data_IF_264099085117
#
_entry.id   IF_264099085117
#
_cell.length_a   1.000
_cell.length_b   1.000
_cell.length_c   1.000
_cell.angle_alpha   90.00
_cell.angle_beta   90.00
_cell.angle_gamma   90.00
#
_symmetry.space_group_name_H-M   'P 1'
#
loop_
_entity.id
_entity.type
_entity.pdbx_description
1 polymer ?
#
# COMPACT_ATOMS: atom_id res chain seq x y z
N UNK A 1 11.50 8.45 4.91
CA UNK A 1 11.04 8.41 6.50
C UNK A 1 9.73 7.25 6.66
N UNK A 2 10.16 6.30 7.60
CA UNK A 2 8.62 5.44 7.28
C UNK A 2 7.67 5.48 7.87
N UNK A 3 6.88 4.73 7.85
CA UNK A 3 5.91 4.66 8.67
C UNK A 3 5.85 4.84 10.55
N UNK A 4 4.94 5.39 10.77
CA UNK A 4 5.40 5.52 12.63
C UNK A 4 3.99 5.25 12.95
N UNK A 5 4.01 4.03 13.80
CA UNK A 5 3.05 3.70 14.70
C UNK A 5 3.67 3.27 16.10
N UNK A 6 2.76 3.44 16.81
CA UNK A 6 2.50 2.66 18.33
C UNK A 6 1.97 1.30 18.26
N UNK A 7 2.18 0.45 18.10
CA UNK A 7 1.53 -0.81 18.54
C UNK A 7 2.08 -1.86 20.07
N UNK A 8 1.20 -1.83 20.70
CA UNK A 8 1.82 -3.01 21.97
C UNK A 8 1.53 -4.61 21.32
N UNK A 9 2.69 -4.88 20.45
CA UNK A 9 2.49 -6.33 19.71
C UNK A 9 4.11 -7.30 20.84
N UNK A 10 3.52 -8.36 21.24
CA UNK A 10 4.43 -9.14 21.82
C UNK A 10 3.69 -10.60 21.05
N UNK A 11 4.62 -10.84 20.63
CA UNK A 11 5.00 -12.67 19.82
C UNK A 11 5.86 -13.31 20.11
N UNK A 12 5.68 -14.36 20.87
CA UNK A 12 6.54 -15.04 20.98
C UNK A 12 6.26 -16.77 20.77
N UNK A 13 7.42 -17.38 19.69
CA UNK A 13 7.14 -18.37 19.57
C UNK A 13 7.72 -19.62 20.64
N UNK A 14 6.62 -20.54 20.08
CA UNK A 14 6.89 -21.74 20.84
C UNK A 14 6.78 -23.00 20.39
N UNK A 15 7.73 -23.62 19.58
CA UNK A 15 7.79 -24.65 19.15
C UNK A 15 8.60 -25.26 19.28
N UNK A 16 8.55 -27.15 19.09
CA UNK A 16 9.37 -27.92 18.93
C UNK A 16 10.66 -27.79 18.96
N UNK A 17 11.07 -26.95 18.15
CA UNK A 17 12.41 -26.89 17.58
C UNK A 17 13.08 -25.82 18.35
N UNK A 18 12.74 -25.25 19.75
CA UNK A 18 13.08 -24.48 20.24
C UNK A 18 14.13 -25.03 21.21
N UNK A 19 14.49 -26.26 21.44
CA UNK A 19 14.90 -26.97 22.47
C UNK A 19 14.72 -26.90 23.83
N UNK A 20 15.57 -26.18 24.75
CA UNK A 20 14.92 -26.12 26.20
C UNK A 20 14.20 -25.32 26.32
N UNK A 21 14.01 -23.94 25.57
CA UNK A 21 13.24 -22.86 25.70
C UNK A 21 11.53 -23.52 25.42
N UNK A 22 11.59 -24.62 24.48
CA UNK A 22 10.09 -25.23 24.60
C UNK A 22 9.27 -25.86 25.71
N UNK A 23 8.28 -25.50 25.79
CA UNK A 23 7.14 -25.53 27.10
C UNK A 23 5.85 -26.18 26.00
N UNK A 24 6.10 -27.85 26.42
CA UNK A 24 5.11 -28.75 25.91
C UNK A 24 3.62 -28.34 26.19
N UNK A 25 3.69 -27.78 27.79
CA UNK A 25 2.40 -27.34 28.53
C UNK A 25 1.30 -26.29 27.90
N UNK A 26 2.41 -25.57 26.84
CA UNK A 26 1.75 -24.31 26.26
C UNK A 26 1.32 -24.22 24.54
N UNK A 27 0.50 -23.69 23.97
CA UNK A 27 0.10 -24.11 22.75
C UNK A 27 1.42 -23.99 21.80
N UNK A 28 1.39 -25.01 21.10
CA UNK A 28 2.65 -24.46 19.82
C UNK A 28 2.24 -23.25 18.77
N UNK A 29 3.07 -22.53 19.02
CA UNK A 29 3.48 -21.05 17.90
C UNK A 29 4.58 -21.17 17.10
N UNK A 30 4.28 -20.89 16.24
CA UNK A 30 5.53 -20.43 14.99
C UNK A 30 5.34 -19.06 14.40
N UNK A 31 6.43 -18.55 14.34
CA UNK A 31 6.35 -17.01 13.80
C UNK A 31 7.44 -17.60 12.35
N UNK A 32 6.28 -16.91 11.33
CA UNK A 32 7.17 -16.98 10.11
C UNK A 32 7.17 -15.54 9.30
N UNK A 33 8.27 -15.67 8.59
CA UNK A 33 8.62 -14.46 8.02
C UNK A 33 8.53 -14.52 6.23
N UNK A 34 7.70 -13.19 6.30
CA UNK A 34 6.92 -13.56 4.54
C UNK A 34 7.77 -12.28 3.97
N UNK A 35 8.79 -12.45 3.23
CA UNK A 35 9.48 -11.39 1.99
C UNK A 35 8.80 -11.20 0.78
N UNK A 36 8.72 -10.43 -0.06
CA UNK A 36 8.15 -10.47 -1.45
C UNK A 36 9.26 -10.13 -2.38
N UNK A 37 9.35 -11.05 -3.33
CA UNK A 37 10.67 -10.88 -4.10
C UNK A 37 9.99 -10.15 -5.08
N UNK A 38 11.29 -8.67 -5.20
CA UNK A 38 11.13 -7.54 -6.00
C UNK A 38 9.70 -6.78 -5.85
N UNK A 39 9.45 -6.41 -5.11
CA UNK A 39 8.24 -5.89 -4.44
C UNK A 39 7.89 -4.83 -5.64
N UNK A 40 9.07 -3.42 -5.71
CA UNK A 40 9.00 -2.35 -6.76
C UNK A 40 8.57 -3.03 -8.12
N UNK A 41 9.69 -3.86 -8.34
CA UNK A 41 9.36 -4.35 -9.80
C UNK A 41 8.12 -5.30 -10.10
N UNK A 42 7.34 -5.94 -9.08
CA UNK A 42 6.40 -6.08 -9.77
C UNK A 42 4.64 -5.02 -9.74
N UNK A 43 5.02 -4.06 -8.63
CA UNK A 43 4.22 -2.67 -8.68
C UNK A 43 4.17 -2.13 -9.88
N UNK A 44 5.51 -1.95 -10.37
CA UNK A 44 6.07 -1.45 -11.89
C UNK A 44 5.67 -2.11 -13.01
N UNK A 45 5.10 -3.39 -12.93
CA UNK A 45 4.65 -3.98 -14.11
C UNK A 45 2.44 -3.66 -13.89
N UNK A 46 2.37 -2.93 -13.01
CA UNK A 46 1.00 -2.47 -13.55
C UNK A 46 0.03 -1.29 -13.93
N UNK A 47 -0.98 -1.21 -14.06
CA UNK A 47 -0.84 0.30 -14.86
C UNK A 47 -0.82 1.38 -14.44
N UNK A 48 0.19 2.12 -14.14
CA UNK A 48 0.63 3.28 -13.70
C UNK A 48 0.21 4.71 -14.63
N UNK A 49 0.14 5.59 -14.02
CA UNK A 49 -0.62 6.90 -14.16
C UNK A 49 0.77 7.20 -15.04
N UNK A 50 0.56 7.70 -16.99
CA UNK A 50 1.46 8.24 -17.57
C UNK A 50 1.02 9.69 -18.24
N UNK A 51 -0.12 10.20 -18.48
CA UNK A 51 -0.47 11.29 -18.90
C UNK A 51 -2.07 12.27 -18.83
N UNK A 52 -2.22 12.85 -19.67
CA UNK A 52 -3.80 13.68 -19.75
C UNK A 52 -4.49 13.49 -18.59
N UNK A 53 -3.27 14.12 -17.58
CA UNK A 53 -4.04 15.03 -16.05
C UNK A 53 -5.27 15.60 -15.88
N UNK A 54 -5.98 15.62 -16.13
CA UNK A 54 -7.50 16.80 -15.72
C UNK A 54 -8.63 16.71 -14.33
N UNK A 55 -8.83 17.50 -14.48
CA UNK A 55 -10.03 17.58 -13.29
C UNK A 55 -11.44 17.25 -13.50
N UNK A 56 -11.93 16.47 -13.73
CA UNK A 56 -13.48 15.93 -13.96
C UNK A 56 -14.15 17.16 -12.78
N UNK A 57 -15.22 17.37 -13.79
CA UNK A 57 -16.25 18.44 -13.37
C UNK A 57 -17.10 17.92 -12.78
N UNK A 58 -17.68 18.98 -11.53
CA UNK A 58 -18.13 18.42 -10.04
C UNK A 58 -19.24 17.40 -10.50
N UNK A 59 -20.53 18.14 -11.32
CA UNK A 59 -21.36 17.24 -12.05
C UNK A 59 -21.30 15.77 -12.42
N UNK A 60 -20.04 15.87 -12.97
CA UNK A 60 -20.05 14.38 -13.64
C UNK A 60 -19.11 13.66 -12.70
N UNK A 61 -18.26 13.66 -11.38
CA UNK A 61 -17.79 12.75 -10.45
C UNK A 61 -18.53 12.29 -9.54
N UNK A 62 -20.10 12.81 -9.06
CA UNK A 62 -20.65 12.09 -8.26
C UNK A 62 -21.44 11.27 -8.83
N UNK A 63 -21.57 10.80 -10.11
CA UNK A 63 -22.29 9.64 -10.96
C UNK A 63 -20.64 8.58 -11.29
N UNK A 64 -19.72 8.75 -11.07
CA UNK A 64 -18.31 8.21 -10.98
C UNK A 64 -18.52 7.14 -10.44
N UNK A 65 -19.03 5.57 -10.89
CA UNK A 65 -18.69 4.26 -10.18
C UNK A 65 -17.11 3.82 -9.96
N UNK A 66 -16.32 4.78 -9.27
CA UNK A 66 -15.08 4.10 -8.71
C UNK A 66 -14.18 3.01 -8.31
N UNK A 67 -15.61 2.35 -7.70
CA UNK A 67 -15.67 1.01 -6.41
C UNK A 67 -15.76 0.08 -7.78
N UNK A 68 -16.32 -0.03 -8.47
CA UNK A 68 -16.55 -0.98 -9.80
C UNK A 68 -15.52 -0.81 -11.06
N UNK A 69 -15.09 0.34 -10.83
CA UNK A 69 -14.11 0.93 -12.34
C UNK A 69 -12.66 -0.19 -12.23
N UNK A 70 -12.68 -0.68 -13.75
CA UNK A 70 -11.60 -1.76 -13.49
C UNK A 70 -10.02 -1.10 -13.27
N UNK A 71 -9.67 -2.12 -13.05
CA UNK A 71 -7.58 -1.37 -12.21
C UNK A 71 -7.10 -1.62 -13.27
N UNK A 72 -7.07 -2.11 -14.83
CA UNK A 72 -6.26 -2.53 -15.71
C UNK A 72 -7.50 -1.40 -16.52
N UNK A 73 -7.95 -0.38 -16.68
CA UNK A 73 -8.73 0.36 -17.50
C UNK A 73 -7.58 1.36 -18.11
N UNK A 74 -7.78 1.85 -19.22
CA UNK A 74 -6.97 3.08 -19.54
C UNK A 74 -7.27 4.55 -18.90
N UNK A 75 -7.94 4.38 -18.39
CA UNK A 75 -8.39 5.86 -16.91
C UNK A 75 -8.21 5.32 -15.79
N UNK A 76 -7.69 6.16 -15.27
CA UNK A 76 -7.46 6.25 -13.62
C UNK A 76 -7.46 7.30 -13.14
N UNK A 77 -7.54 7.34 -11.89
CA UNK A 77 -8.62 8.29 -10.72
C UNK A 77 -7.50 8.32 -9.51
N UNK A 78 -7.16 9.82 -9.66
CA UNK A 78 -6.95 10.32 -7.84
C UNK A 78 -7.79 11.04 -7.43
N UNK A 79 -8.15 10.65 -5.98
CA UNK A 79 -9.37 11.18 -5.48
C UNK A 79 -9.27 12.53 -3.87
N UNK A 80 -9.66 13.15 -3.92
CA UNK A 80 -9.47 14.24 -2.38
C UNK A 80 -10.98 13.74 -2.13
N UNK A 81 -10.81 13.08 -0.95
CA UNK A 81 -12.45 12.84 -0.32
C UNK A 81 -11.89 12.72 1.36
N UNK A 82 -13.59 12.92 1.76
CA UNK A 82 -13.30 12.67 3.30
C UNK A 82 -13.85 11.19 3.42
N UNK A 83 -13.37 10.87 4.20
CA UNK A 83 -13.28 9.27 4.98
C UNK A 83 -13.88 9.62 6.29
N UNK A 84 -14.68 8.49 6.57
CA UNK A 84 -15.27 8.38 8.20
C UNK A 84 -14.37 6.87 8.63
N UNK A 85 -13.85 6.71 9.76
CA UNK A 85 -13.59 5.70 10.28
C UNK A 85 -14.08 5.41 11.59
N UNK A 86 -14.82 4.31 11.19
CA UNK A 86 -15.84 3.89 11.93
C UNK A 86 -15.55 3.63 13.67
N UNK A 87 -15.84 3.45 14.74
CA UNK A 87 -15.54 3.33 16.24
C UNK A 87 -15.13 1.69 16.36
N UNK A 88 -16.22 0.91 15.35
CA UNK A 88 -16.51 -0.85 15.55
C UNK A 88 -15.38 -1.10 15.26
N UNK A 89 -14.19 -0.44 14.11
CA UNK A 89 -13.16 -0.86 13.60
C UNK A 89 -11.57 -0.84 14.27
N UNK A 90 -11.66 0.06 15.37
CA UNK A 90 -10.57 0.22 15.97
C UNK A 90 -10.03 -0.60 16.64
N UNK A 91 -10.82 -1.42 16.81
CA UNK A 91 -9.91 -2.73 17.58
C UNK A 91 -9.79 -3.94 16.27
N UNK A 92 -10.00 -3.88 15.79
CA UNK A 92 -10.02 -4.96 14.51
C UNK A 92 -7.98 -4.19 13.34
N UNK A 93 -8.34 -2.92 13.32
CA UNK A 93 -7.29 -1.77 12.91
C UNK A 93 -6.16 -1.70 13.99
N UNK A 94 -6.08 -1.84 15.52
CA UNK A 94 -5.38 -1.34 16.21
C UNK A 94 -3.75 -1.49 15.72
N UNK A 95 -3.53 -2.16 15.06
CA UNK A 95 -2.50 -2.97 14.71
C UNK A 95 -1.93 -2.33 13.29
N UNK A 96 -2.72 -2.17 12.22
CA UNK A 96 -2.22 -1.23 11.26
C UNK A 96 -3.11 -0.47 10.41
N UNK A 97 -3.54 0.19 10.86
CA UNK A 97 -4.56 1.77 11.03
C UNK A 97 -4.45 2.10 9.54
N UNK A 98 -5.43 1.81 8.27
CA UNK A 98 -5.64 2.03 7.29
C UNK A 98 -5.44 3.95 7.21
N UNK A 99 -5.01 4.10 5.86
CA UNK A 99 -4.96 5.64 5.75
C UNK A 99 -3.94 6.22 6.32
N UNK A 100 -2.65 6.17 6.09
CA UNK A 100 -1.60 7.01 7.25
C UNK A 100 -1.52 8.65 6.71
N UNK A 101 -1.40 9.04 7.38
CA UNK A 101 -1.65 10.47 7.44
C UNK A 101 -0.13 11.21 7.60
N UNK A 102 0.60 12.65 7.02
CA UNK A 102 1.35 13.17 7.78
C UNK A 102 0.97 14.26 9.01
N UNK A 103 1.18 14.20 10.55
CA UNK A 103 0.79 14.86 11.32
C UNK A 103 2.52 15.30 12.39
N UNK A 104 2.36 15.94 13.22
CA UNK A 104 2.78 16.04 14.27
C UNK A 104 2.40 15.22 15.42
N UNK A 105 3.70 14.15 15.96
CA UNK A 105 3.08 13.93 17.37
C UNK A 105 2.74 14.36 17.83
N UNK A 106 2.21 14.14 19.32
CA UNK A 106 2.18 14.63 21.11
C UNK A 106 3.62 15.02 21.26
N UNK A 107 3.98 16.24 21.39
CA UNK A 107 5.61 16.69 22.02
C UNK A 107 6.16 16.70 21.09
N UNK A 108 6.24 16.92 19.42
CA UNK A 108 7.01 16.94 18.32
C UNK A 108 6.71 18.10 17.74
N UNK A 109 7.57 18.64 17.22
CA UNK A 109 7.46 19.74 16.03
C UNK A 109 8.01 19.27 14.86
N UNK A 110 8.00 18.16 14.52
CA UNK A 110 8.69 17.21 13.40
C UNK A 110 7.05 16.13 12.98
N UNK A 111 7.07 16.41 11.64
CA UNK A 111 5.73 15.88 10.49
C UNK A 111 6.64 14.08 10.46
N UNK A 112 5.55 13.48 11.02
CA UNK A 112 5.66 11.90 10.62
C UNK A 112 4.60 11.45 10.19
N UNK A 113 4.67 10.11 9.24
CA UNK A 113 3.88 9.58 8.65
C UNK A 113 2.99 8.45 9.61
N UNK A 114 1.92 9.12 10.30
CA UNK A 114 1.09 8.40 11.28
C UNK A 114 0.00 7.25 10.62
N UNK A 115 -0.29 6.16 11.33
CA UNK A 115 -1.40 5.32 11.30
C UNK A 115 -2.17 5.68 12.46
N UNK A 116 -3.04 6.44 12.09
CA UNK A 116 -4.56 6.85 13.13
C UNK A 116 -5.39 6.47 12.56
N UNK A 117 -6.51 5.80 13.71
CA UNK A 117 -7.64 5.27 14.02
C UNK A 117 -8.64 6.84 13.67
N UNK A 118 -8.22 7.75 13.33
CA UNK A 118 -9.22 9.17 13.16
C UNK A 118 -9.82 9.33 11.65
N UNK A 119 -10.83 9.93 11.45
CA UNK A 119 -11.21 10.22 10.14
C UNK A 119 -10.76 10.85 9.84
N UNK A 120 -10.46 10.67 7.99
CA UNK A 120 -9.71 11.71 7.55
C UNK A 120 -10.52 13.01 6.39
N UNK A 121 -9.98 14.06 6.35
CA UNK A 121 -10.39 14.91 5.56
C UNK A 121 -9.70 15.61 4.98
N UNK A 122 -9.79 15.88 3.72
CA UNK A 122 -9.24 16.16 1.89
C UNK A 122 -7.92 14.94 1.99
N UNK A 123 -8.36 13.92 2.16
CA UNK A 123 -7.71 12.71 1.73
C UNK A 123 -7.39 12.58 0.49
N UNK A 124 -5.92 12.96 0.30
CA UNK A 124 -5.27 12.73 -1.23
C UNK A 124 -5.50 11.25 -1.59
N UNK A 125 -5.87 9.86 -2.77
CA UNK A 125 -5.21 8.73 -2.50
C UNK A 125 -5.75 8.96 -3.94
N UNK A 126 -5.24 6.80 -4.79
CA UNK A 126 -5.05 6.46 -5.99
C UNK A 126 -6.76 5.99 -5.52
N UNK A 127 -7.65 5.43 -6.67
CA UNK A 127 -8.73 4.90 -6.52
C UNK A 127 -8.70 3.61 -6.27
N UNK A 128 -7.31 2.74 -6.13
CA UNK A 128 -7.62 1.49 -5.87
C UNK A 128 -7.31 1.53 -4.42
N UNK A 129 -6.74 2.35 -3.90
CA UNK A 129 -6.44 2.49 -2.68
C UNK A 129 -7.90 2.67 -1.40
N UNK A 130 -8.57 3.58 -2.48
CA UNK A 130 -9.83 3.70 -2.24
C UNK A 130 -11.21 2.02 -1.85
N UNK A 131 -10.90 1.83 -3.00
CA UNK A 131 -11.31 0.37 -2.92
C UNK A 131 -11.08 -0.54 -1.29
N UNK A 132 -9.57 -0.57 -1.99
CA UNK A 132 -9.12 -1.02 -0.60
C UNK A 132 -9.70 -1.28 1.04
N UNK A 133 -9.64 0.58 1.03
CA UNK A 133 -10.05 0.93 2.56
C UNK A 133 -11.62 1.17 2.69
N UNK A 134 -12.73 1.19 1.45
CA UNK A 134 -14.12 0.64 1.62
C UNK A 134 -14.30 -0.98 1.18
N UNK A 135 -13.50 -1.98 1.16
CA UNK A 135 -13.49 -3.11 1.48
C UNK A 135 -13.48 -3.35 2.71
N UNK A 136 -12.42 -2.80 3.35
CA UNK A 136 -11.61 -2.86 4.72
C UNK A 136 -13.20 -2.26 5.68
N UNK A 137 -14.06 -1.73 5.62
CA UNK A 137 -15.06 -0.78 6.34
C UNK A 137 -14.75 0.76 6.49
N UNK A 138 -13.88 1.54 6.00
CA UNK A 138 -13.65 2.93 6.03
C UNK A 138 -14.92 3.05 5.09
N UNK A 139 -15.38 4.38 5.34
CA UNK A 139 -16.64 4.87 4.62
C UNK A 139 -16.63 5.85 3.95
N UNK A 140 -16.60 6.14 2.33
CA UNK A 140 -17.02 7.21 1.68
C UNK A 140 -17.85 8.45 2.06
N UNK A 141 -17.11 9.36 3.04
CA UNK A 141 -18.00 10.63 3.04
C UNK A 141 -18.58 11.51 1.66
N UNK A 142 -17.53 11.41 1.69
CA UNK A 142 -17.63 13.17 0.44
C UNK A 142 -16.42 13.11 -0.63
N UNK A 143 -16.68 13.11 -1.72
CA UNK A 143 -15.55 13.42 -2.93
C UNK A 143 -15.66 14.73 -3.09
N UNK A 144 -14.52 15.34 -2.77
CA UNK A 144 -14.30 16.81 -3.17
C UNK A 144 -13.37 16.94 -4.20
N UNK A 145 -13.06 16.19 -4.90
CA UNK A 145 -12.52 16.70 -6.04
C UNK A 145 -11.87 15.38 -6.58
N UNK A 146 -11.97 15.43 -8.21
CA UNK A 146 -11.51 13.89 -8.84
C UNK A 146 -10.60 14.64 -10.48
N UNK A 147 -8.93 13.92 -9.54
CA UNK A 147 -8.28 13.75 -10.98
C UNK A 147 -8.25 12.46 -11.86
N UNK A 148 -8.44 12.31 -13.12
CA UNK A 148 -8.63 11.49 -13.99
C UNK A 148 -7.14 11.76 -14.67
N UNK A 149 -6.78 10.73 -15.35
CA UNK A 149 -5.17 10.69 -16.17
C UNK A 149 -5.27 9.14 -16.82
N UNK A 150 -4.16 8.91 -18.29
CA UNK A 150 -4.42 7.74 -18.29
C UNK A 150 -3.44 6.91 -17.81
N UNK A 151 -3.85 5.51 -17.91
CA UNK A 151 -2.51 4.41 -17.48
C UNK A 151 -2.45 3.53 -17.90
N UNK A 152 -1.31 3.09 -17.93
CA UNK A 152 -1.07 1.30 -18.74
C UNK A 152 0.39 0.82 -17.87
N UNK A 153 0.24 -0.72 -18.40
CA UNK A 153 1.62 -1.20 -18.20
C UNK A 153 3.09 -1.09 -18.91
N UNK A 154 3.32 0.64 -18.96
CA UNK A 154 3.99 0.90 -19.81
C UNK A 154 5.92 0.73 -19.27
N UNK A 155 6.27 0.32 -17.59
CA UNK A 155 6.98 0.27 -17.13
C UNK A 155 7.40 -1.36 -17.33
N UNK A 156 6.29 -2.20 -17.57
CA UNK A 156 6.69 -3.58 -17.66
C UNK A 156 7.40 -4.25 -18.41
N UNK A 157 7.31 -4.03 -19.75
CA UNK A 157 8.33 -4.70 -20.83
C UNK A 157 9.84 -4.32 -20.39
N UNK A 158 10.11 -3.31 -19.61
CA UNK A 158 11.52 -2.78 -18.89
C UNK A 158 11.61 -3.92 -18.08
N UNK A 159 10.59 -4.05 -16.62
CA UNK A 159 10.88 -4.77 -15.73
C UNK A 159 11.28 -6.35 -15.79
N UNK A 160 10.33 -6.90 -16.96
CA UNK A 160 10.32 -8.65 -17.51
C UNK A 160 11.75 -8.49 -17.89
N UNK A 161 12.07 -7.16 -18.96
CA UNK A 161 13.66 -7.34 -19.47
C UNK A 161 14.84 -7.59 -18.88
N UNK A 162 14.85 -6.39 -17.69
CA UNK A 162 15.87 -6.75 -16.63
C UNK A 162 15.87 -8.26 -15.59
N UNK A 163 14.42 -8.65 -15.67
CA UNK A 163 14.21 -9.65 -14.64
C UNK A 163 14.31 -10.94 -15.26
N UNK A 164 14.34 -11.77 -16.71
CA UNK A 164 15.00 -12.07 -17.67
C UNK A 164 16.45 -12.27 -18.06
N UNK A 165 17.06 -11.24 -18.29
CA UNK A 165 18.31 -10.87 -17.87
C UNK A 165 19.26 -11.02 -16.72
N UNK A 166 18.47 -10.66 -15.49
CA UNK A 166 18.87 -11.30 -14.31
C UNK A 166 19.19 -12.89 -13.99
N UNK A 167 17.83 -13.76 -14.65
CA UNK A 167 17.80 -15.07 -14.86
C UNK A 167 18.87 -15.45 -15.15
N UNK A 168 19.19 -14.71 -16.56
CA UNK A 168 20.12 -15.67 -17.53
C UNK A 168 21.81 -15.61 -17.21
N UNK A 169 21.96 -14.18 -15.85
CA UNK A 169 23.34 -14.20 -15.76
C UNK A 169 24.04 -14.75 -14.74
N UNK A 170 25.06 -15.66 -15.26
CA UNK A 170 25.56 -16.42 -14.34
C UNK A 170 26.67 -15.92 -13.56
N UNK A 171 27.02 -14.69 -13.23
CA UNK A 171 28.49 -14.02 -12.30
C UNK A 171 27.29 -13.07 -11.70
N UNK A 172 27.62 -12.81 -10.12
CA UNK A 172 27.33 -11.93 -9.22
C UNK A 172 26.86 -10.62 -10.10
N UNK A 173 28.06 -10.15 -10.37
CA UNK A 173 27.85 -8.83 -10.93
C UNK A 173 27.06 -8.08 -11.69
N UNK A 174 26.38 -8.79 -12.88
CA UNK A 174 25.16 -9.05 -13.64
C UNK A 174 23.66 -9.23 -12.78
N UNK A 175 24.05 -10.19 -11.87
CA UNK A 175 22.39 -10.61 -11.50
C UNK A 175 22.72 -8.79 -10.05
N UNK A 176 23.49 -8.28 -9.79
CA UNK A 176 23.14 -7.02 -8.95
C UNK A 176 22.77 -5.84 -9.83
N UNK A 177 23.74 -6.10 -11.03
CA UNK A 177 23.59 -4.79 -12.25
C UNK A 177 21.90 -4.85 -12.56
N UNK A 178 21.35 -5.85 -13.40
CA UNK A 178 19.85 -5.65 -13.31
C UNK A 178 19.19 -5.61 -12.09
N UNK A 179 19.25 -6.53 -10.75
CA UNK A 179 18.42 -5.75 -9.75
C UNK A 179 18.64 -4.58 -9.30
N UNK A 180 19.84 -4.13 -9.59
CA UNK A 180 19.73 -2.15 -9.24
C UNK A 180 18.87 -1.70 -10.61
N UNK A 181 18.93 -2.13 -11.85
CA UNK A 181 18.21 -1.03 -13.00
C UNK A 181 16.81 -1.14 -12.67
N UNK A 182 15.92 -2.36 -12.45
CA UNK A 182 15.04 -2.50 -11.29
C UNK A 182 14.32 -1.46 -10.44
N UNK A 183 15.44 -1.95 -9.47
CA UNK A 183 15.11 -0.64 -8.20
C UNK A 183 15.33 0.40 -8.27
N UNK A 184 16.32 1.07 -9.55
CA UNK A 184 16.27 2.20 -9.51
C UNK A 184 15.59 3.44 -10.73
N UNK A 185 14.44 2.33 -11.13
CA UNK A 185 13.40 2.85 -11.99
C UNK A 185 13.02 4.62 -11.39
#
# INVERSE_FOLDING_TARGET
GGITQCSTRYAKANNKYMKDDYRPDLESIYLMYFDVNSLYGATMCEFLPYGEFSFVDDDAFETLDILNHPDDAEIGYILDCDLNYPPNLHQLHNDLPLAPEHRNPPHSNFKKLMLTLYSKQNYVLHYRNLKLYIKQGLELVKINRVLKFRQSPWLKKYIDLNTQKRQESSNEFEIHFYKLMVNSV
#
